data_IF_843802116916
#
_entry.id   IF_843802116916
#
_cell.length_a   1.000
_cell.length_b   1.000
_cell.length_c   1.000
_cell.angle_alpha   90.00
_cell.angle_beta   90.00
_cell.angle_gamma   90.00
#
_symmetry.space_group_name_H-M   'P 1'
#
loop_
_entity.id
_entity.type
_entity.pdbx_description
1 polymer ?
#
# COMPACT_ATOMS: atom_id res chain seq x y z
N UNK A 1 -2.95 44.79 -1.63
CA UNK A 1 -1.51 43.87 -1.56
C UNK A 1 -1.87 43.03 -0.42
N UNK A 2 -1.84 43.24 0.92
CA UNK A 2 -2.09 42.30 2.14
C UNK A 2 -2.64 41.60 2.00
N UNK A 3 -4.43 41.88 1.24
CA UNK A 3 -5.41 40.48 1.08
C UNK A 3 -4.62 39.13 0.47
N UNK A 4 -4.55 40.28 -0.69
CA UNK A 4 -3.92 39.01 -1.95
C UNK A 4 -2.46 38.14 -1.55
N UNK A 5 -1.97 38.71 -0.88
CA UNK A 5 -0.44 38.01 -0.16
C UNK A 5 -1.32 36.76 1.03
N UNK A 6 -2.68 37.19 1.54
CA UNK A 6 -2.83 36.26 2.59
C UNK A 6 -3.68 34.60 1.72
N UNK A 7 -4.55 35.07 0.80
CA UNK A 7 -4.97 34.25 -0.23
C UNK A 7 -3.87 33.39 -0.66
N UNK A 8 -2.94 34.11 -1.37
CA UNK A 8 -2.20 33.16 -2.17
C UNK A 8 -1.24 32.33 -1.11
N UNK A 9 -1.09 33.12 0.36
CA UNK A 9 -0.18 31.90 1.14
C UNK A 9 -1.60 30.75 1.82
N UNK A 10 -2.81 30.94 1.51
CA UNK A 10 -3.89 29.90 2.13
C UNK A 10 -4.07 29.24 1.14
N UNK A 11 -4.06 29.61 -0.42
CA UNK A 11 -3.49 28.50 -1.37
C UNK A 11 -2.48 27.55 -1.45
N UNK A 12 -1.19 28.37 -1.22
CA UNK A 12 0.22 27.54 -0.98
C UNK A 12 0.17 26.26 0.34
N UNK A 13 -0.89 26.86 1.09
CA UNK A 13 -0.65 25.71 2.20
C UNK A 13 -1.62 25.10 1.88
N UNK A 14 -3.13 24.99 1.29
CA UNK A 14 -3.52 23.84 0.59
C UNK A 14 -2.90 22.55 0.31
N UNK A 15 -1.97 23.29 -0.86
CA UNK A 15 -1.39 22.59 -1.78
C UNK A 15 0.24 21.25 -1.24
N UNK A 16 -0.09 21.92 -0.03
CA UNK A 16 1.10 20.49 1.06
C UNK A 16 0.27 19.62 1.52
N UNK A 17 -0.88 18.56 0.75
CA UNK A 17 -1.40 17.41 0.85
C UNK A 17 -1.35 15.98 -0.05
N UNK A 18 -0.11 16.47 -0.98
CA UNK A 18 -0.27 15.60 -1.95
C UNK A 18 0.88 14.48 -2.23
N UNK A 19 1.80 14.68 -1.14
CA UNK A 19 2.86 13.52 -1.22
C UNK A 19 3.33 12.93 0.38
N UNK A 20 2.17 12.40 0.45
CA UNK A 20 2.28 11.59 1.66
C UNK A 20 2.62 10.14 1.25
N UNK A 21 3.98 9.41 0.38
CA UNK A 21 4.11 8.29 0.11
C UNK A 21 3.31 7.73 1.45
N UNK A 22 2.81 7.40 1.94
CA UNK A 22 1.87 6.25 3.07
C UNK A 22 2.63 5.01 3.14
N UNK A 23 3.37 5.32 3.50
CA UNK A 23 4.12 4.02 3.98
C UNK A 23 3.68 3.11 3.78
N UNK A 24 3.44 1.83 2.59
CA UNK A 24 2.80 0.58 2.89
C UNK A 24 3.14 0.08 4.23
N UNK A 25 2.77 0.00 4.92
CA UNK A 25 2.89 -1.04 6.17
C UNK A 25 4.23 -2.60 5.75
N UNK A 26 5.14 -2.49 6.52
CA UNK A 26 5.48 -4.01 6.13
C UNK A 26 5.68 -4.72 6.87
N UNK A 27 5.42 -4.69 8.31
CA UNK A 27 5.00 -5.35 9.20
C UNK A 27 3.77 -5.66 10.10
N UNK A 28 2.93 -6.67 10.42
CA UNK A 28 2.00 -7.01 11.63
C UNK A 28 2.72 -7.30 12.79
N UNK A 29 2.01 -6.10 13.98
CA UNK A 29 2.53 -6.11 15.24
C UNK A 29 1.50 -7.67 15.60
N UNK A 30 2.05 -8.19 16.95
CA UNK A 30 1.06 -9.62 18.02
C UNK A 30 -0.51 -8.20 17.65
N UNK A 31 -1.14 -8.93 17.76
CA UNK A 31 -2.87 -8.52 17.80
C UNK A 31 -3.66 -7.68 16.45
N UNK A 32 -2.40 -7.48 15.79
CA UNK A 32 -3.11 -6.77 14.37
C UNK A 32 -3.38 -7.68 13.34
N UNK A 33 -4.08 -7.84 12.31
CA UNK A 33 -4.58 -8.20 10.63
C UNK A 33 -4.77 -7.50 10.00
N UNK A 34 -4.51 -8.65 8.66
CA UNK A 34 -4.74 -8.55 7.94
C UNK A 34 -5.91 -8.58 7.13
N UNK A 35 -6.56 -7.76 6.75
CA UNK A 35 -8.28 -7.97 6.51
C UNK A 35 -8.21 -8.10 5.24
N UNK A 36 -9.51 -8.57 4.45
CA UNK A 36 -9.46 -9.17 2.91
C UNK A 36 -9.18 -7.88 2.10
N UNK A 37 -8.57 -7.42 0.82
CA UNK A 37 -8.36 -6.35 0.26
C UNK A 37 -7.37 -5.80 0.81
N UNK A 38 -6.34 -6.00 1.98
CA UNK A 38 -5.39 -5.30 2.23
C UNK A 38 -3.55 -6.07 2.03
N UNK A 39 -3.14 -5.31 2.32
CA UNK A 39 -1.56 -5.24 2.16
C UNK A 39 -0.55 -5.00 2.70
N UNK A 40 0.27 -5.77 2.68
CA UNK A 40 2.05 -5.05 3.37
C UNK A 40 2.95 -5.55 2.30
N UNK A 41 3.84 -3.86 2.51
CA UNK A 41 4.69 -3.68 1.23
C UNK A 41 6.10 -4.06 2.11
N UNK A 42 7.29 -4.57 1.68
CA UNK A 42 8.29 -4.44 1.57
C UNK A 42 8.80 -3.04 1.81
N UNK A 43 9.79 -2.69 2.51
CA UNK A 43 10.46 -1.46 2.67
C UNK A 43 10.88 -0.39 0.98
N UNK A 44 11.91 -1.70 0.70
CA UNK A 44 12.00 -1.38 -0.81
C UNK A 44 10.95 -1.34 -2.22
N UNK A 45 9.92 -1.29 -1.52
CA UNK A 45 8.87 -1.36 -2.73
C UNK A 45 8.28 -2.46 -3.47
N UNK A 46 9.27 -3.56 -3.64
CA UNK A 46 9.32 -4.91 -4.56
C UNK A 46 8.28 -5.81 -4.27
N UNK A 47 8.40 -6.30 -2.71
CA UNK A 47 7.10 -7.34 -2.62
C UNK A 47 5.77 -6.52 -2.08
N UNK A 48 5.14 -7.44 -2.28
CA UNK A 48 3.54 -6.95 -1.53
C UNK A 48 3.01 -8.30 -1.46
N UNK A 49 2.96 -8.42 0.05
CA UNK A 49 1.82 -9.68 0.67
C UNK A 49 0.55 -9.31 0.81
N UNK A 50 -0.38 -9.75 -0.18
CA UNK A 50 -1.60 -9.58 0.20
C UNK A 50 -2.63 -10.37 0.42
N UNK A 51 -3.77 -10.21 1.37
CA UNK A 51 -4.59 -10.89 1.57
C UNK A 51 -5.90 -10.40 0.45
N UNK A 52 -5.74 -11.42 -0.29
CA UNK A 52 -7.17 -10.93 -1.41
C UNK A 52 -7.92 -11.42 -0.40
N UNK A 53 -8.85 -10.80 -1.56
CA UNK A 53 -10.97 -10.86 -1.24
C UNK A 53 -11.14 -12.36 -0.93
N UNK A 54 -10.62 -13.39 -1.76
CA UNK A 54 -10.80 -15.01 -1.98
C UNK A 54 -10.69 -15.47 -1.05
N UNK A 55 -9.89 -14.90 0.26
CA UNK A 55 -9.10 -15.28 1.31
C UNK A 55 -7.94 -16.17 0.89
N UNK A 56 -7.32 -16.02 -0.21
CA UNK A 56 -5.50 -16.33 -0.37
C UNK A 56 -4.85 -15.33 -0.40
N UNK A 57 -3.88 -15.88 0.51
CA UNK A 57 -2.99 -14.56 0.81
C UNK A 57 -1.39 -15.24 -0.13
N UNK A 58 -1.50 -13.72 -0.59
CA UNK A 58 -0.47 -14.22 -1.95
C UNK A 58 0.55 -13.20 -1.51
N UNK A 59 1.93 -13.88 -2.07
CA UNK A 59 3.27 -12.72 -2.08
C UNK A 59 3.48 -12.51 -3.20
N UNK A 60 3.18 -11.48 -3.93
CA UNK A 60 3.81 -10.99 -5.39
C UNK A 60 5.61 -10.30 -4.79
N UNK A 61 5.84 -10.50 -6.28
CA UNK A 61 7.40 -9.37 -6.39
C UNK A 61 6.72 -8.26 -7.52
N UNK A 62 7.54 -7.43 -8.07
CA UNK A 62 7.47 -6.04 -9.35
C UNK A 62 6.60 -6.91 -10.02
N UNK A 63 5.28 -6.36 -10.53
CA UNK A 63 4.58 -6.31 -11.62
C UNK A 63 3.37 -7.13 -11.22
N UNK A 64 2.85 -7.25 -9.75
CA UNK A 64 2.20 -8.39 -9.80
C UNK A 64 2.54 -9.96 -10.02
N UNK A 65 3.47 -10.47 -10.19
CA UNK A 65 3.82 -11.52 -10.85
C UNK A 65 3.55 -12.32 -9.02
N UNK A 66 2.75 -13.68 -9.03
CA UNK A 66 2.81 -14.28 -7.82
C UNK A 66 4.09 -15.35 -7.90
N UNK A 67 4.66 -14.75 -6.11
CA UNK A 67 5.84 -15.96 -6.19
C UNK A 67 5.62 -17.35 -5.14
N UNK A 68 4.46 -17.34 -4.15
CA UNK A 68 3.69 -17.79 -2.97
C UNK A 68 2.62 -17.77 -2.75
N UNK A 69 1.92 -18.25 -2.23
CA UNK A 69 0.46 -18.48 -1.93
C UNK A 69 0.17 -19.66 -1.26
N UNK A 70 -0.99 -19.17 -0.16
CA UNK A 70 -1.47 -19.84 0.85
C UNK A 70 -2.36 -21.38 0.20
N UNK A 71 -3.31 -20.72 -0.86
CA UNK A 71 -3.85 -21.73 -2.05
C UNK A 71 -2.67 -22.41 -2.71
N UNK A 72 -2.17 -23.90 -2.57
CA UNK A 72 -1.94 -24.73 -3.80
C UNK A 72 -2.40 -24.42 -5.18
N UNK A 73 -1.61 -23.65 -5.75
CA UNK A 73 -2.30 -23.73 -6.94
C UNK A 73 -1.95 -24.67 -7.92
N UNK A 74 -3.32 -25.77 -8.32
CA UNK A 74 -3.25 -26.56 -9.14
C UNK A 74 -2.05 -26.54 -10.44
N UNK A 75 -1.47 -27.49 -10.34
CA UNK A 75 -0.45 -27.10 -11.60
C UNK A 75 -1.38 -27.69 -12.76
N UNK A 76 -0.75 -26.42 -13.80
CA UNK A 76 -1.55 -26.83 -15.10
C UNK A 76 0.07 -27.27 -15.67
N UNK A 77 0.10 -28.45 -16.32
CA UNK A 77 1.22 -29.14 -16.91
C UNK A 77 0.95 -28.65 -18.57
#
# INVERSE_FOLDING_TARGET
MKKISLLLFAALMLQLTLVSAAFAKDTLFVGEQLAAGQSLQSQNGRLNLVMQTDGNLVLYRDHGIPIWSVKTIMVIF
#
